data_IF_072377766524
#
_entry.id   IF_072377766524
#
_cell.length_a   1.000
_cell.length_b   1.000
_cell.length_c   1.000
_cell.angle_alpha   90.00
_cell.angle_beta   90.00
_cell.angle_gamma   90.00
#
_symmetry.space_group_name_H-M   'P 1'
#
loop_
_entity.id
_entity.type
_entity.pdbx_description
1 polymer ?
#
# COMPACT_ATOMS: atom_id res chain seq x y z
N UNK A 1 7.33 21.54 -8.38
CA UNK A 1 8.72 20.27 -8.05
C UNK A 1 9.13 20.78 -6.47
N UNK A 2 9.97 21.96 -6.16
CA UNK A 2 10.37 22.48 -5.41
C UNK A 2 9.56 21.80 -3.44
N UNK A 3 8.42 22.17 -3.88
CA UNK A 3 7.24 21.81 -2.75
C UNK A 3 7.43 20.76 -2.04
N UNK A 4 7.13 19.51 -3.42
CA UNK A 4 7.36 18.20 -3.36
C UNK A 4 8.32 17.78 -2.44
N UNK A 5 9.66 18.34 -2.71
CA UNK A 5 10.36 17.52 -2.46
C UNK A 5 10.79 17.56 -0.67
N UNK A 6 10.31 19.40 -0.64
CA UNK A 6 10.52 19.66 1.12
C UNK A 6 9.46 18.88 1.52
N UNK A 7 8.55 18.88 0.67
CA UNK A 7 7.42 18.16 1.40
C UNK A 7 7.87 16.62 1.87
N UNK A 8 8.83 15.90 1.18
CA UNK A 8 8.80 14.56 1.42
C UNK A 8 9.78 14.01 2.26
N UNK A 9 10.27 15.41 3.08
CA UNK A 9 11.37 15.29 4.19
C UNK A 9 10.46 15.81 4.92
N UNK A 10 10.07 16.77 4.66
CA UNK A 10 8.67 17.51 6.23
C UNK A 10 8.06 16.42 6.61
N UNK A 11 7.13 15.66 6.01
CA UNK A 11 6.38 14.22 6.53
C UNK A 11 7.25 13.04 7.59
N UNK A 12 8.61 13.30 6.93
CA UNK A 12 9.25 12.31 8.38
C UNK A 12 9.89 13.43 9.80
N UNK A 13 9.47 14.31 9.65
CA UNK A 13 9.31 14.90 11.13
C UNK A 13 8.44 14.18 12.04
N UNK A 14 8.55 15.01 13.62
CA UNK A 14 7.98 14.66 14.56
C UNK A 14 6.42 15.58 13.98
N UNK A 15 6.83 17.06 13.70
CA UNK A 15 5.24 17.67 13.72
C UNK A 15 4.99 17.62 11.77
N UNK A 16 5.70 17.19 11.36
CA UNK A 16 5.09 16.19 9.53
C UNK A 16 4.36 14.84 10.10
N UNK A 17 4.80 14.33 10.85
CA UNK A 17 4.32 12.81 10.92
C UNK A 17 3.12 13.20 11.38
N UNK A 18 2.69 13.69 12.54
CA UNK A 18 1.42 14.59 13.38
C UNK A 18 0.05 14.67 12.37
N UNK A 19 0.98 15.78 11.74
CA UNK A 19 0.02 16.24 10.91
C UNK A 19 -0.70 15.45 9.69
N UNK A 20 0.12 14.36 9.19
CA UNK A 20 -0.01 13.61 8.40
C UNK A 20 -1.02 12.31 9.45
N UNK A 21 -0.74 12.04 10.31
CA UNK A 21 -1.41 11.03 11.10
C UNK A 21 -3.39 11.30 11.46
N UNK A 22 -3.05 13.19 11.59
CA UNK A 22 -4.68 13.63 11.62
C UNK A 22 -5.63 13.46 10.37
N UNK A 23 -4.61 13.64 9.42
CA UNK A 23 -5.05 13.31 7.89
C UNK A 23 -5.67 12.20 7.53
N UNK A 24 -4.88 10.72 8.35
CA UNK A 24 -5.07 9.37 7.97
C UNK A 24 -6.10 9.22 9.30
N UNK A 25 -6.49 9.76 10.50
CA UNK A 25 -8.09 9.81 10.82
C UNK A 25 -8.81 9.88 10.67
N UNK A 26 -9.08 11.06 9.53
CA UNK A 26 -9.87 11.77 8.49
C UNK A 26 -10.04 11.08 7.44
N UNK A 27 -9.32 9.98 7.30
CA UNK A 27 -9.26 8.88 5.74
C UNK A 27 -9.13 10.10 5.09
N UNK A 28 -8.59 11.35 4.61
CA UNK A 28 -8.10 11.83 3.13
C UNK A 28 -7.61 11.10 2.29
N UNK A 29 -6.38 10.34 2.44
CA UNK A 29 -6.43 9.80 1.82
C UNK A 29 -6.92 8.49 0.83
N UNK A 30 -8.35 8.05 1.60
CA UNK A 30 -9.22 6.85 1.27
C UNK A 30 -8.46 6.07 1.87
N UNK A 31 -9.30 4.93 1.25
CA UNK A 31 -9.21 3.71 2.14
C UNK A 31 -9.02 2.34 1.07
N UNK A 32 -8.42 1.15 1.77
CA UNK A 32 -7.40 0.18 1.25
C UNK A 32 -9.23 -0.72 -0.11
N UNK A 33 -8.48 -0.85 -1.37
CA UNK A 33 -9.82 -1.47 -1.66
C UNK A 33 -9.82 -3.10 -1.68
N UNK A 34 -9.32 -3.79 -0.90
CA UNK A 34 -9.48 -5.12 -0.76
C UNK A 34 -10.39 -5.26 0.42
N UNK A 35 -11.22 -6.39 0.19
CA UNK A 35 -12.67 -6.40 1.21
C UNK A 35 -12.62 -6.64 2.46
N UNK A 36 -11.49 -7.70 2.35
CA UNK A 36 -10.94 -8.16 3.60
C UNK A 36 -10.13 -7.15 4.51
N UNK A 37 -9.64 -5.81 4.31
CA UNK A 37 -9.66 -4.91 4.90
C UNK A 37 -10.26 -4.04 5.59
N UNK A 38 -11.76 -4.42 5.64
CA UNK A 38 -12.53 -3.97 6.24
C UNK A 38 -12.68 -2.11 5.96
N UNK A 39 -12.23 -1.85 4.59
CA UNK A 39 -12.25 -0.13 4.58
C UNK A 39 -11.03 0.57 5.24
N UNK A 40 -9.94 -0.32 5.48
CA UNK A 40 -8.87 0.70 6.72
C UNK A 40 -8.09 1.68 5.47
N UNK A 41 -8.52 2.91 6.19
CA UNK A 41 -7.66 3.84 5.82
C UNK A 41 -5.97 3.48 5.90
N UNK A 42 -5.67 4.10 4.81
CA UNK A 42 -4.41 3.83 3.66
C UNK A 42 -3.57 5.15 4.07
N UNK A 43 -2.11 5.29 3.68
CA UNK A 43 -1.60 6.46 3.86
C UNK A 43 -0.77 6.54 2.29
N UNK A 44 -0.27 7.57 1.70
CA UNK A 44 0.04 7.85 0.59
C UNK A 44 1.67 7.09 0.85
N UNK A 45 2.36 6.97 -0.32
CA UNK A 45 3.53 6.50 -0.63
C UNK A 45 4.59 6.84 -2.10
N UNK A 46 5.47 6.89 -2.56
CA UNK A 46 6.25 7.10 -3.63
C UNK A 46 7.12 5.26 -3.50
N UNK A 47 7.27 4.86 -5.12
CA UNK A 47 8.26 3.60 -4.77
C UNK A 47 9.46 3.85 -5.19
N UNK A 48 9.69 5.68 -5.78
CA UNK A 48 10.88 5.93 -5.67
C UNK A 48 11.10 7.06 -5.01
N UNK A 49 12.52 7.65 -5.07
CA UNK A 49 12.91 9.08 -4.04
C UNK A 49 12.93 10.05 -5.24
N UNK A 50 13.24 9.08 -6.65
CA UNK A 50 13.81 10.24 -7.76
C UNK A 50 12.56 10.64 -8.34
N UNK A 51 12.47 12.01 -8.85
CA UNK A 51 11.37 12.94 -9.63
C UNK A 51 11.24 12.25 -10.49
N UNK A 52 10.01 11.42 -11.47
CA UNK A 52 9.37 11.65 -12.33
C UNK A 52 9.62 9.90 -12.69
N UNK A 53 9.47 9.13 -11.66
CA UNK A 53 9.97 7.73 -12.03
C UNK A 53 9.37 7.17 -11.96
N UNK A 54 8.16 7.68 -10.63
CA UNK A 54 6.82 6.99 -10.11
C UNK A 54 5.86 7.74 -10.13
N UNK A 55 4.23 7.58 -9.90
CA UNK A 55 3.47 8.46 -9.23
C UNK A 55 3.40 7.98 -8.07
N UNK A 56 2.39 8.74 -7.32
CA UNK A 56 1.80 8.07 -5.77
C UNK A 56 0.98 7.42 -5.61
N UNK A 57 1.68 6.19 -4.95
CA UNK A 57 0.77 5.11 -4.53
C UNK A 57 0.21 5.15 -2.93
N UNK A 58 -0.85 4.12 -2.74
CA UNK A 58 -1.07 4.24 -1.19
C UNK A 58 -1.08 2.96 -1.19
N UNK A 59 -0.30 2.92 0.34
CA UNK A 59 0.19 2.06 1.28
C UNK A 59 -1.09 1.10 2.22
N UNK A 60 -1.47 0.22 2.52
CA UNK A 60 -2.23 -0.37 3.33
C UNK A 60 -1.46 -0.83 4.39
N UNK A 61 -1.99 -0.38 5.80
CA UNK A 61 -0.93 -0.92 6.76
C UNK A 61 -1.26 -2.33 7.72
N UNK A 62 -2.88 -2.57 7.19
CA UNK A 62 -3.46 -3.87 7.70
C UNK A 62 -2.70 -4.96 6.88
N UNK A 63 -2.87 -4.81 5.16
CA UNK A 63 -2.78 -6.19 4.93
C UNK A 63 -1.20 -5.87 3.83
N UNK A 64 -0.02 -4.53 4.69
CA UNK A 64 0.90 -4.29 4.31
C UNK A 64 1.42 -4.27 2.33
N UNK A 65 0.40 -3.45 2.09
CA UNK A 65 0.15 -3.84 0.23
C UNK A 65 0.05 -2.63 -0.40
N UNK A 66 0.53 -2.37 -1.80
CA UNK A 66 0.55 -1.15 -2.21
C UNK A 66 -0.56 -1.16 -3.15
N UNK A 67 -1.21 -0.11 -3.51
CA UNK A 67 -2.30 0.17 -4.42
C UNK A 67 -2.13 1.51 -5.15
N UNK A 68 -2.95 1.11 -6.15
CA UNK A 68 -3.03 2.74 -7.25
C UNK A 68 -4.60 3.14 -6.32
N UNK A 69 -4.18 4.87 -6.33
CA UNK A 69 -4.78 5.65 -5.83
C UNK A 69 -6.24 5.58 -7.01
N UNK A 70 -7.45 5.41 -6.47
CA UNK A 70 -8.55 5.17 -6.95
C UNK A 70 -8.96 6.90 -8.08
N UNK A 71 -8.94 7.82 -7.73
CA UNK A 71 -8.88 8.81 -8.46
C UNK A 71 -8.18 9.31 -9.34
N UNK A 72 -8.23 9.45 -10.29
CA UNK A 72 -7.45 10.12 -11.36
C UNK A 72 -6.70 11.23 -11.09
N UNK A 73 -7.38 12.41 -10.34
CA UNK A 73 -6.75 13.11 -9.75
C UNK A 73 -5.03 13.40 -9.11
N UNK A 74 -5.21 12.02 -8.28
CA UNK A 74 -4.09 11.74 -7.80
C UNK A 74 -2.86 10.76 -8.64
N UNK A 75 -3.71 10.45 -9.64
CA UNK A 75 -2.20 9.65 -10.98
C UNK A 75 -1.38 10.52 -11.23
N UNK A 76 -1.35 12.05 -11.10
CA UNK A 76 -0.58 13.10 -12.18
C UNK A 76 0.42 13.58 -10.95
N UNK A 77 0.19 12.80 -9.55
CA UNK A 77 1.23 13.58 -8.37
C UNK A 77 2.48 12.57 -8.74
N UNK A 78 3.62 13.18 -8.54
CA UNK A 78 4.73 12.33 -8.37
C UNK A 78 4.67 11.70 -6.68
N UNK A 79 5.48 10.33 -6.94
CA UNK A 79 5.78 9.90 -5.43
C UNK A 79 6.53 10.22 -4.60
N UNK A 80 7.92 11.01 -5.20
CA UNK A 80 8.55 11.05 -4.91
C UNK A 80 8.42 12.37 -3.87
N UNK A 81 7.60 12.62 -3.53
CA UNK A 81 6.91 13.89 -2.71
C UNK A 81 6.31 13.56 -1.62
N UNK A 82 6.70 12.18 -1.87
CA UNK A 82 5.62 11.37 -0.29
C UNK A 82 7.05 10.50 -0.20
N UNK A 83 8.04 9.88 -0.85
CA UNK A 83 8.90 9.16 -0.38
C UNK A 83 8.60 7.80 -0.40
N UNK A 84 9.85 6.57 -0.41
CA UNK A 84 9.62 5.58 -0.10
C UNK A 84 9.27 5.07 1.32
N UNK A 85 9.74 5.76 2.42
CA UNK A 85 9.93 5.21 3.44
C UNK A 85 9.09 5.91 4.21
N UNK A 86 7.94 6.72 3.92
CA UNK A 86 7.24 7.50 4.93
C UNK A 86 5.76 6.84 5.78
N UNK A 87 5.09 6.15 5.25
CA UNK A 87 4.13 5.38 6.23
C UNK A 87 5.33 4.17 6.47
N UNK A 88 6.40 3.73 6.91
CA UNK A 88 7.11 2.43 7.55
C UNK A 88 7.84 3.30 9.28
N UNK A 89 8.05 5.14 8.51
CA UNK A 89 8.46 5.81 9.95
C UNK A 89 7.35 6.65 10.87
N UNK A 90 5.96 6.61 9.80
CA UNK A 90 4.88 6.44 11.03
C UNK A 90 4.74 5.66 11.81
N UNK A 91 4.62 4.57 11.45
CA UNK A 91 4.03 2.99 12.28
C UNK A 91 5.52 3.11 13.38
N UNK A 92 6.44 3.56 13.08
CA UNK A 92 7.67 3.16 13.72
C UNK A 92 7.47 4.53 15.35
N UNK A 93 7.40 5.72 14.39
CA UNK A 93 6.81 6.79 15.47
C UNK A 93 5.66 6.06 16.36
N UNK A 94 4.57 5.43 16.13
CA UNK A 94 3.37 5.53 16.18
C UNK A 94 3.07 4.10 16.63
N UNK A 95 3.50 2.95 17.35
CA UNK A 95 2.70 1.77 17.16
C UNK A 95 1.84 1.34 17.61
N UNK A 96 1.38 1.95 18.32
CA UNK A 96 -0.15 1.89 18.98
C UNK A 96 -1.39 2.12 17.79
N UNK A 97 -0.67 2.98 16.38
CA UNK A 97 -1.58 3.51 15.61
C UNK A 97 -1.95 2.02 14.20
N UNK A 98 -0.76 0.80 14.55
CA UNK A 98 -0.84 0.04 13.75
C UNK A 98 -1.98 -0.89 13.78
N UNK A 99 -2.67 -1.02 12.48
CA UNK A 99 -3.97 -2.46 12.56
C UNK A 99 -3.60 -3.72 12.86
N UNK A 100 -4.31 -4.52 13.41
CA UNK A 100 -3.71 -5.60 13.18
C UNK A 100 -4.18 -6.31 11.85
N UNK A 101 -3.50 -7.40 11.72
CA UNK A 101 -3.44 -8.38 10.58
C UNK A 101 -5.39 -8.74 9.83
N UNK A 102 -5.31 -8.81 8.78
CA UNK A 102 -6.74 -9.36 8.78
C UNK A 102 -6.99 -10.36 8.57
N UNK A 103 -7.82 -11.02 9.43
CA UNK A 103 -8.40 -12.30 10.63
C UNK A 103 -9.14 -13.28 8.99
N UNK A 104 -9.15 -12.56 7.80
CA UNK A 104 -9.45 -14.12 6.75
C UNK A 104 -8.29 -13.64 5.75
N UNK A 105 -7.93 -15.34 4.63
CA UNK A 105 -7.92 -15.08 3.54
C UNK A 105 -8.59 -15.93 2.50
N UNK A 106 -9.11 -14.56 1.37
CA UNK A 106 -10.03 -15.09 1.08
C UNK A 106 -9.59 -17.12 0.36
N UNK A 107 -10.57 -17.53 0.28
CA UNK A 107 -10.77 -19.34 -0.30
C UNK A 107 -11.67 -19.07 -1.47
N UNK A 108 -11.25 -19.13 -2.88
CA UNK A 108 -12.09 -19.72 -3.85
C UNK A 108 -12.40 -21.00 -3.79
N UNK A 109 -13.71 -21.31 -3.16
CA UNK A 109 -14.44 -22.62 -3.28
C UNK A 109 -14.79 -22.70 -4.30
N UNK A 110 -13.82 -23.19 -5.17
CA UNK A 110 -13.76 -24.20 -6.60
C UNK A 110 -14.16 -25.73 -6.08
N UNK A 111 -15.73 -25.71 -6.79
CA UNK A 111 -16.21 -26.76 -6.42
C UNK A 111 -14.44 -28.15 -6.58
N UNK A 112 -14.59 -28.86 -5.81
CA UNK A 112 -13.74 -30.12 -5.88
C UNK A 112 -13.37 -30.96 -6.63
N UNK A 113 -14.20 -31.02 -8.35
CA UNK A 113 -14.33 -31.71 -9.38
C UNK A 113 -13.07 -31.24 -10.17
N UNK A 114 -12.17 -30.04 -9.73
CA UNK A 114 -11.33 -29.50 -11.25
C UNK A 114 -10.20 -29.41 -10.40
N UNK A 115 -9.94 -29.42 -8.81
CA UNK A 115 -8.58 -29.12 -8.81
C UNK A 115 -7.97 -30.44 -8.02
N UNK A 116 -7.08 -31.39 -8.89
CA UNK A 116 -5.70 -32.55 -8.67
C UNK A 116 -4.64 -31.82 -8.44
N UNK A 117 -4.58 -31.67 -7.30
CA UNK A 117 -2.79 -30.92 -7.19
C UNK A 117 -2.22 -32.27 -8.00
N UNK A 118 -2.65 -33.29 -8.67
CA UNK A 118 -1.17 -33.94 -8.80
C UNK A 118 -0.69 -33.45 -10.72
N UNK A 119 -2.01 -32.70 -11.32
CA UNK A 119 -2.10 -32.44 -12.64
C UNK A 119 -0.77 -31.52 -12.83
N UNK A 120 -0.23 -30.39 -12.47
CA UNK A 120 0.02 -29.39 -11.66
C UNK A 120 1.61 -29.59 -12.05
N UNK A 121 1.96 -31.03 -11.85
CA UNK A 121 3.25 -31.41 -11.64
C UNK A 121 3.78 -32.32 -12.69
N UNK A 122 2.55 -32.70 -13.39
CA UNK A 122 3.26 -32.99 -14.81
C UNK A 122 3.68 -32.00 -15.83
N UNK A 123 3.16 -30.91 -15.98
CA UNK A 123 3.26 -29.81 -16.78
C UNK A 123 4.68 -28.88 -16.77
N UNK A 124 4.99 -29.35 -15.72
CA UNK A 124 6.27 -28.40 -15.43
C UNK A 124 7.56 -29.59 -15.67
N UNK A 125 6.92 -31.16 -15.33
CA UNK A 125 8.18 -31.74 -16.48
C UNK A 125 8.00 -31.75 -17.77
N UNK A 126 7.25 -31.27 -18.69
CA UNK A 126 7.17 -30.92 -20.23
C UNK A 126 8.08 -29.78 -20.57
N UNK A 127 8.29 -29.27 -19.57
CA UNK A 127 9.29 -28.01 -20.37
C UNK A 127 10.53 -28.08 -19.96
N UNK A 128 11.34 -29.26 -19.34
CA UNK A 128 12.53 -29.31 -19.08
C UNK A 128 12.84 -30.39 -20.38
N UNK A 129 12.69 -31.26 -21.25
CA UNK A 129 12.70 -31.74 -22.40
C UNK A 129 13.01 -30.93 -23.86
#
# INVERSE_FOLDING_TARGET
MLYGLIHARYILTDEGVLAMLDKWHEQEFGVCPRFYCEKQPVLPIGLSDAPGESTVKVYCPRCQDIYVPKSSKHQNIDGAYFGTGFPHNLFLAHPKERPLAPRGTFFQQYSSWYYDRRKLRYRAKVNEL
#
